data_IF_151343686493
#
_entry.id   IF_151343686493
#
_cell.length_a   1.000
_cell.length_b   1.000
_cell.length_c   1.000
_cell.angle_alpha   90.00
_cell.angle_beta   90.00
_cell.angle_gamma   90.00
#
_symmetry.space_group_name_H-M   'P 1'
#
loop_
_entity.id
_entity.type
_entity.pdbx_description
1 polymer ?
#
# COMPACT_ATOMS: atom_id res chain seq x y z
N UNK A 1 -11.60 26.00 21.99
CA UNK A 1 -11.54 26.22 20.66
C UNK A 1 -10.66 24.83 20.03
N UNK A 2 -11.41 23.70 19.37
CA UNK A 2 -10.40 22.25 19.15
C UNK A 2 -10.26 22.67 17.66
N UNK A 3 -8.65 22.52 17.64
CA UNK A 3 -8.48 22.43 15.92
C UNK A 3 -9.45 21.79 15.30
N UNK A 4 -9.92 22.02 14.36
CA UNK A 4 -10.97 21.74 13.13
C UNK A 4 -10.14 20.47 12.56
N UNK A 5 -10.99 18.83 13.32
CA UNK A 5 -10.94 17.66 12.46
C UNK A 5 -11.17 17.82 10.90
N UNK A 6 -11.70 18.81 10.36
CA UNK A 6 -12.32 18.93 9.04
C UNK A 6 -11.06 19.40 8.41
N UNK A 7 -9.87 19.81 8.69
CA UNK A 7 -8.67 19.49 7.38
C UNK A 7 -8.03 18.38 7.22
N UNK A 8 -8.14 17.31 8.12
CA UNK A 8 -7.67 15.95 7.52
C UNK A 8 -8.83 15.12 6.64
N UNK A 9 -10.10 15.48 6.57
CA UNK A 9 -11.43 15.14 6.06
C UNK A 9 -10.86 15.27 4.31
N UNK A 10 -10.91 16.88 4.13
CA UNK A 10 -11.11 17.05 2.60
C UNK A 10 -8.93 16.95 1.96
N UNK A 11 -9.50 15.54 1.05
CA UNK A 11 -8.41 15.90 0.54
C UNK A 11 -8.92 16.27 -0.82
N UNK A 12 -7.69 17.12 -1.41
CA UNK A 12 -8.26 18.05 -2.65
C UNK A 12 -8.09 17.09 -3.53
N UNK A 13 -8.82 16.86 -4.97
CA UNK A 13 -8.66 16.06 -6.32
C UNK A 13 -7.67 16.03 -6.57
N UNK A 14 -6.89 15.23 -7.21
CA UNK A 14 -5.92 15.27 -8.10
C UNK A 14 -5.66 16.27 -8.91
N UNK A 15 -4.74 17.27 -9.18
CA UNK A 15 -4.25 17.92 -10.53
C UNK A 15 -3.89 17.88 -11.17
N UNK A 16 -3.26 16.13 -11.28
CA UNK A 16 -1.86 15.58 -12.59
C UNK A 16 -2.54 14.39 -12.41
N UNK A 17 -2.31 13.60 -13.85
CA UNK A 17 -2.23 11.85 -13.59
C UNK A 17 -1.36 11.33 -12.53
N UNK A 18 0.08 12.07 -12.48
CA UNK A 18 0.50 11.68 -11.86
C UNK A 18 0.23 12.15 -10.19
N UNK A 19 -0.56 12.31 -9.64
CA UNK A 19 -1.30 12.65 -8.39
C UNK A 19 -2.16 11.62 -8.26
N UNK A 20 -3.01 11.76 -8.98
CA UNK A 20 -4.06 10.72 -9.32
C UNK A 20 -3.15 9.16 -8.32
N UNK A 21 -1.88 8.76 -9.39
CA UNK A 21 -1.76 7.61 -9.07
C UNK A 21 -0.84 7.22 -7.64
N UNK A 22 0.06 8.21 -7.43
CA UNK A 22 0.52 8.60 -6.03
C UNK A 22 -0.67 8.82 -5.26
N UNK A 23 -1.90 9.11 -4.86
CA UNK A 23 -3.18 9.73 -4.03
C UNK A 23 -3.85 7.70 -4.09
N UNK A 24 -3.82 7.12 -4.57
CA UNK A 24 -4.15 5.48 -4.99
C UNK A 24 -3.35 4.86 -4.21
N UNK A 25 -1.86 4.66 -4.33
CA UNK A 25 -0.82 3.99 -3.50
C UNK A 25 -1.01 4.51 -2.33
N UNK A 26 -1.27 6.01 -1.85
CA UNK A 26 -1.23 6.53 -0.50
C UNK A 26 -2.37 6.01 0.49
N UNK A 27 -3.41 5.69 -0.64
CA UNK A 27 -4.79 5.75 0.15
C UNK A 27 -4.31 4.05 0.53
N UNK A 28 -4.06 3.28 -0.40
CA UNK A 28 -4.05 1.61 -0.21
C UNK A 28 -2.76 0.93 0.95
N UNK A 29 -1.68 2.18 0.47
CA UNK A 29 -0.47 1.30 1.53
C UNK A 29 -0.93 1.97 3.64
N UNK A 30 -1.79 3.32 3.60
CA UNK A 30 -2.58 3.80 4.53
C UNK A 30 -3.26 2.86 5.21
N UNK A 31 -4.41 2.17 4.66
CA UNK A 31 -5.43 1.06 4.88
C UNK A 31 -4.91 0.02 5.38
N UNK A 32 -4.22 -0.76 4.75
CA UNK A 32 -2.87 -1.86 4.84
C UNK A 32 -2.31 -1.53 6.29
N UNK A 33 -1.80 -0.05 6.49
CA UNK A 33 -0.90 -0.13 7.82
C UNK A 33 -1.80 0.30 8.84
N UNK A 34 -2.96 1.03 8.97
CA UNK A 34 -3.63 0.89 9.70
C UNK A 34 -4.81 -0.24 10.04
N UNK A 35 -4.72 -0.67 8.97
CA UNK A 35 -5.73 -2.24 9.81
C UNK A 35 -4.55 -3.27 10.24
N UNK A 36 -2.71 -3.29 10.35
CA UNK A 36 -1.96 -3.83 10.90
C UNK A 36 -2.11 -3.38 12.31
N UNK A 37 -1.94 -2.10 12.61
CA UNK A 37 -1.89 -1.44 13.61
C UNK A 37 -2.51 -1.64 14.77
N UNK A 38 -1.77 -2.23 16.10
CA UNK A 38 -2.69 -2.65 16.99
C UNK A 38 -3.00 -4.14 16.98
N UNK A 39 -2.29 -5.40 16.36
CA UNK A 39 -2.77 -6.50 16.31
C UNK A 39 -1.40 -6.68 17.57
N UNK A 40 -1.97 -7.97 18.12
CA UNK A 40 -0.60 -8.78 19.16
C UNK A 40 0.04 -9.04 18.35
N UNK A 41 0.84 -9.89 18.40
CA UNK A 41 1.81 -10.54 17.88
C UNK A 41 1.22 -12.11 17.77
N UNK A 42 0.36 -12.76 18.35
CA UNK A 42 -0.36 -13.46 18.49
C UNK A 42 -1.27 -13.79 17.08
N UNK A 43 -1.97 -12.44 17.04
CA UNK A 43 -2.79 -11.48 15.83
C UNK A 43 -2.37 -11.47 14.47
N UNK A 44 -0.77 -11.05 14.31
CA UNK A 44 -0.09 -11.17 13.49
C UNK A 44 0.14 -12.11 12.53
N UNK A 45 0.06 -13.36 13.53
CA UNK A 45 0.36 -14.87 12.90
C UNK A 45 -0.55 -15.85 12.82
N UNK A 46 -1.98 -15.46 13.39
CA UNK A 46 -3.35 -16.14 13.51
C UNK A 46 -3.82 -15.73 12.02
N UNK A 47 -3.99 -17.02 11.15
CA UNK A 47 -5.09 -17.41 10.10
C UNK A 47 -6.68 -17.07 10.30
N UNK A 48 -7.55 -15.96 9.48
CA UNK A 48 -8.81 -16.26 9.96
C UNK A 48 -9.30 -16.83 8.66
N UNK A 49 -10.33 -17.85 8.82
CA UNK A 49 -10.35 -19.04 7.72
C UNK A 49 -9.71 -19.76 7.13
N UNK A 50 -9.35 -19.62 5.68
CA UNK A 50 -8.59 -19.75 4.56
C UNK A 50 -7.56 -19.04 4.13
N UNK A 51 -7.72 -18.08 4.96
CA UNK A 51 -6.70 -17.03 4.18
C UNK A 51 -5.29 -16.87 4.56
N UNK A 52 -4.28 -16.17 4.26
CA UNK A 52 -3.41 -16.00 4.70
C UNK A 52 -2.99 -14.99 5.81
N UNK A 53 -1.90 -15.23 7.03
CA UNK A 53 -1.71 -14.51 7.64
C UNK A 53 -1.62 -12.69 7.94
N UNK A 54 -2.28 -11.93 8.94
CA UNK A 54 -1.73 -10.38 8.33
C UNK A 54 -0.20 -10.54 8.55
N UNK A 55 0.69 -11.30 8.68
CA UNK A 55 1.97 -11.06 8.82
C UNK A 55 2.25 -11.76 7.14
N UNK A 56 2.08 -12.34 6.38
CA UNK A 56 1.75 -12.78 5.18
C UNK A 56 1.25 -12.18 4.34
N UNK A 57 0.38 -11.09 4.74
CA UNK A 57 -0.11 -9.90 4.05
C UNK A 57 0.60 -8.77 3.52
N UNK A 58 1.56 -8.74 5.06
CA UNK A 58 2.63 -7.47 4.95
C UNK A 58 3.75 -7.99 4.28
N UNK A 59 3.99 -9.19 4.06
CA UNK A 59 5.07 -9.87 3.47
C UNK A 59 4.58 -9.60 2.34
N UNK A 60 3.98 -10.09 1.54
CA UNK A 60 3.59 -9.80 0.14
C UNK A 60 3.16 -8.72 -0.11
N UNK A 61 3.00 -7.39 0.47
CA UNK A 61 2.58 -6.11 0.14
C UNK A 61 3.89 -5.71 0.02
N UNK A 62 5.47 -5.97 1.07
CA UNK A 62 6.98 -5.60 0.98
C UNK A 62 7.47 -6.46 -0.16
N UNK A 63 7.29 -7.50 -0.62
CA UNK A 63 7.51 -8.06 -1.40
C UNK A 63 7.25 -7.53 -3.11
N UNK A 64 5.67 -7.22 -3.47
CA UNK A 64 5.51 -6.59 -4.23
C UNK A 64 6.15 -5.17 -4.80
N UNK A 65 5.88 -4.21 -3.49
CA UNK A 65 7.01 -3.37 -3.35
C UNK A 65 8.63 -3.17 -4.19
N UNK A 66 9.28 -4.39 -3.42
CA UNK A 66 10.43 -4.48 -3.50
C UNK A 66 10.80 -4.70 -5.10
N UNK A 67 10.43 -5.69 -5.53
CA UNK A 67 10.16 -6.23 -7.08
C UNK A 67 9.62 -5.53 -8.12
N UNK A 68 8.39 -4.99 -8.14
CA UNK A 68 7.93 -3.77 -9.13
C UNK A 68 8.04 -2.11 -8.68
N UNK A 69 8.95 -1.56 -7.60
CA UNK A 69 9.00 -0.66 -7.96
C UNK A 69 10.41 -0.18 -7.04
N UNK A 70 10.86 -0.25 -6.34
CA UNK A 70 11.99 -0.79 -5.72
C UNK A 70 13.31 -0.14 -6.94
N UNK A 71 14.11 0.61 -6.54
CA UNK A 71 14.98 0.98 -7.27
C UNK A 71 16.10 -0.31 -7.04
N UNK A 72 16.78 -0.71 -8.37
CA UNK A 72 17.54 -1.76 -8.75
C UNK A 72 18.93 -1.42 -8.06
N UNK A 73 19.12 -0.20 -7.91
CA UNK A 73 20.81 0.32 -7.09
C UNK A 73 20.50 0.50 -5.51
N UNK A 74 19.43 -0.01 -5.01
CA UNK A 74 19.05 0.59 -3.32
C UNK A 74 18.84 -0.86 -3.11
N UNK A 75 19.76 -0.84 -2.17
CA UNK A 75 19.67 -1.80 -0.71
C UNK A 75 18.42 -1.46 -0.12
N UNK A 76 17.05 -2.80 -0.43
CA UNK A 76 16.21 -2.81 0.18
C UNK A 76 16.46 -3.77 1.68
N UNK A 77 15.39 -2.56 2.63
CA UNK A 77 15.52 -3.62 4.42
C UNK A 77 14.76 -4.64 4.40
N UNK A 78 16.18 -5.79 4.55
CA UNK A 78 15.15 -7.02 4.40
C UNK A 78 13.86 -7.50 5.73
N UNK A 79 13.42 -8.36 5.02
CA UNK A 79 12.14 -8.36 6.47
C UNK A 79 12.28 -9.53 6.35
N UNK A 80 12.74 -10.08 7.86
CA UNK A 80 12.59 -11.89 8.59
C UNK A 80 11.48 -12.33 8.03
N UNK A 81 11.80 -14.20 8.23
CA UNK A 81 10.97 -14.91 7.48
C UNK A 81 9.74 -14.72 8.75
N UNK A 82 10.04 -14.74 9.68
CA UNK A 82 9.22 -14.80 10.86
C UNK A 82 9.10 -12.96 11.80
N UNK A 83 8.34 -11.95 11.15
CA UNK A 83 8.80 -10.71 11.18
C UNK A 83 8.14 -10.59 12.85
N UNK A 84 8.22 -9.52 13.78
CA UNK A 84 7.37 -8.99 15.07
C UNK A 84 6.45 -7.84 13.94
N UNK A 85 5.38 -7.31 14.51
CA UNK A 85 4.57 -6.20 14.15
C UNK A 85 5.48 -5.26 13.80
N UNK A 86 5.95 -4.78 15.13
CA UNK A 86 7.12 -3.96 14.87
C UNK A 86 8.19 -3.85 13.27
N UNK A 87 8.24 -4.91 13.04
CA UNK A 87 9.42 -5.08 12.15
C UNK A 87 8.77 -4.93 10.67
N UNK A 88 7.32 -5.71 10.53
CA UNK A 88 6.27 -5.52 9.59
C UNK A 88 5.89 -3.85 9.19
N UNK A 89 5.44 -3.47 9.96
CA UNK A 89 5.03 -1.87 10.27
C UNK A 89 6.17 -0.68 9.68
N UNK A 90 7.49 -0.96 9.96
CA UNK A 90 8.62 -0.76 9.58
C UNK A 90 9.18 -0.97 8.28
N UNK A 91 9.17 -1.84 7.80
CA UNK A 91 9.52 -2.05 6.46
C UNK A 91 8.45 -1.81 5.42
N UNK A 92 7.17 -1.90 5.50
CA UNK A 92 6.37 -1.26 4.80
C UNK A 92 6.25 0.52 4.75
N UNK A 93 6.51 1.00 6.16
CA UNK A 93 6.96 2.86 6.07
C UNK A 93 8.11 3.10 5.55
N UNK A 94 8.98 2.37 5.48
CA UNK A 94 10.26 2.45 4.90
C UNK A 94 10.28 2.21 3.38
N UNK A 95 9.24 1.11 2.49
CA UNK A 95 9.35 1.12 1.53
C UNK A 95 8.41 2.15 0.59
N UNK A 96 7.26 3.03 1.73
CA UNK A 96 6.68 3.50 0.72
C UNK A 96 7.28 5.01 0.79
N UNK A 97 8.53 5.60 2.04
CA UNK A 97 9.29 6.20 1.39
C UNK A 97 9.96 6.54 0.31
N UNK A 98 10.68 5.36 0.55
CA UNK A 98 11.24 4.92 -1.17
C UNK A 98 10.56 5.49 -2.67
N UNK A 99 8.95 4.87 -2.53
CA UNK A 99 8.45 4.98 -3.49
C UNK A 99 7.77 6.51 -3.48
N UNK A 100 7.66 7.10 -3.01
CA UNK A 100 7.42 8.61 -2.17
C UNK A 100 8.21 9.33 -2.62
N UNK A 101 9.62 8.89 -2.34
CA UNK A 101 11.07 9.80 -3.49
C UNK A 101 10.95 9.60 -5.22
N UNK A 102 10.23 8.34 -5.55
CA UNK A 102 10.00 8.08 -7.11
C UNK A 102 9.01 8.62 -7.45
N UNK A 103 8.38 9.18 -6.58
CA UNK A 103 6.50 9.78 -7.38
C UNK A 103 7.04 11.60 -7.65
N UNK A 104 8.04 12.09 -6.39
CA UNK A 104 8.35 13.23 -6.03
C UNK A 104 9.53 13.49 -7.07
N UNK A 105 10.17 12.62 -7.79
CA UNK A 105 10.98 12.86 -9.06
C UNK A 105 10.21 12.73 -10.23
N UNK A 106 9.27 11.94 -10.38
CA UNK A 106 8.43 11.81 -11.74
C UNK A 106 7.64 12.51 -12.06
N UNK A 107 7.22 12.69 -13.57
CA UNK A 107 6.35 13.77 -13.88
C UNK A 107 5.26 13.07 -14.48
N UNK A 108 4.31 13.51 -14.87
CA UNK A 108 2.88 13.09 -15.60
C UNK A 108 3.58 12.61 -17.22
N UNK A 109 4.47 12.93 -17.71
CA UNK A 109 5.19 12.21 -19.31
C UNK A 109 6.00 10.91 -18.67
N UNK A 110 6.48 10.59 -17.42
CA UNK A 110 7.02 9.91 -17.23
C UNK A 110 6.32 8.32 -16.93
N UNK A 111 5.13 8.95 -16.59
CA UNK A 111 3.77 7.23 -16.36
C UNK A 111 3.98 6.78 -18.08
N UNK A 112 4.04 7.17 -18.90
CA UNK A 112 4.01 6.61 -20.05
C UNK A 112 5.21 5.38 -20.45
N UNK A 113 6.58 6.16 -19.48
CA UNK A 113 8.04 5.42 -20.04
C UNK A 113 8.13 4.05 -19.73
N UNK A 114 8.89 3.09 -19.84
CA UNK A 114 8.98 2.06 -19.50
C UNK A 114 9.47 1.94 -17.80
N UNK A 115 9.33 1.44 -16.78
CA UNK A 115 9.62 1.63 -15.51
C UNK A 115 10.38 0.13 -15.45
N UNK A 116 11.87 0.46 -15.01
CA UNK A 116 12.81 -0.34 -14.70
C UNK A 116 12.99 -0.73 -13.39
N UNK A 117 12.03 -1.93 -12.76
CA UNK A 117 12.47 -2.99 -11.55
C UNK A 117 12.77 -4.53 -11.78
N UNK A 118 13.33 -4.69 -10.81
CA UNK A 118 13.25 -6.59 -10.52
C UNK A 118 12.22 -7.50 -11.16
N UNK A 119 11.02 -7.36 -11.52
CA UNK A 119 9.84 -7.89 -12.26
C UNK A 119 9.69 -7.12 -13.59
N UNK A 120 9.91 -6.34 -14.16
CA UNK A 120 9.59 -5.56 -15.61
C UNK A 120 10.85 -5.20 -16.54
N UNK A 121 12.16 -6.24 -15.54
CA UNK A 121 13.39 -6.02 -16.39
C UNK A 121 13.59 -6.86 -17.27
N UNK A 122 12.59 -7.95 -17.92
CA UNK A 122 12.34 -8.98 -18.92
C UNK A 122 11.39 -9.01 -19.62
N UNK A 123 10.06 -8.11 -18.94
CA UNK A 123 8.89 -7.51 -19.27
C UNK A 123 8.55 -6.08 -19.60
N UNK A 124 9.14 -5.27 -20.17
CA UNK A 124 8.74 -3.51 -19.99
C UNK A 124 7.34 -4.03 -19.28
N UNK A 125 6.85 -2.64 -18.35
CA UNK A 125 5.47 -2.33 -18.40
C UNK A 125 5.99 -0.55 -18.26
N UNK A 126 5.02 0.40 -18.78
CA UNK A 126 5.01 1.56 -17.97
C UNK A 126 4.99 1.95 -17.01
N UNK A 127 5.50 2.80 -16.23
CA UNK A 127 5.31 3.31 -14.79
C UNK A 127 3.68 3.26 -14.35
N UNK A 128 2.85 3.97 -15.25
CA UNK A 128 1.52 3.94 -14.87
C UNK A 128 1.15 2.30 -14.60
N UNK A 129 1.09 1.37 -15.59
CA UNK A 129 0.54 0.25 -15.09
C UNK A 129 1.27 -0.35 -13.92
N UNK A 130 2.46 -0.28 -13.68
CA UNK A 130 3.15 -0.29 -12.30
C UNK A 130 2.79 -0.04 -10.97
N UNK A 131 2.33 1.03 -11.11
CA UNK A 131 1.48 2.00 -10.43
C UNK A 131 -0.16 1.28 -10.05
N UNK A 132 -0.54 1.52 -10.99
CA UNK A 132 -1.62 0.78 -10.98
C UNK A 132 -2.17 -0.67 -10.71
N UNK A 133 -0.93 -1.68 -11.27
CA UNK A 133 -0.71 -2.93 -10.41
C UNK A 133 -0.56 -3.14 -8.87
N UNK A 134 0.68 -2.56 -8.55
CA UNK A 134 0.83 -2.20 -7.15
C UNK A 134 -0.93 -2.06 -6.12
N UNK A 135 -0.97 -0.84 -6.87
CA UNK A 135 -2.20 -0.03 -6.24
C UNK A 135 -3.55 -0.98 -5.89
N UNK A 136 -3.99 -1.60 -6.98
CA UNK A 136 -5.02 -2.47 -7.10
C UNK A 136 -4.82 -3.81 -6.05
N UNK A 137 -3.44 -4.40 -6.37
CA UNK A 137 -3.47 -5.47 -5.42
C UNK A 137 -3.05 -5.55 -4.13
N UNK A 138 -2.34 -3.89 -3.80
CA UNK A 138 -2.53 -3.74 -1.99
C UNK A 138 -3.79 -3.50 -1.32
N UNK A 139 -4.68 -2.48 -2.34
CA UNK A 139 -6.24 -2.49 -2.42
C UNK A 139 -6.68 -3.98 -1.74
N UNK A 140 -6.70 -4.90 -2.25
CA UNK A 140 -7.00 -6.41 -2.22
C UNK A 140 -6.51 -7.09 -1.27
N UNK A 141 -5.22 -6.78 -0.71
CA UNK A 141 -4.76 -7.12 0.38
C UNK A 141 -5.16 -6.35 1.36
N UNK A 142 -5.73 -5.22 1.52
CA UNK A 142 -6.19 -4.28 2.37
C UNK A 142 -7.42 -4.31 3.12
N UNK A 143 -8.60 -5.34 1.95
CA UNK A 143 -9.65 -5.40 1.63
C UNK A 143 -9.94 -6.88 3.04
N UNK A 144 -8.51 -7.53 2.18
CA UNK A 144 -8.66 -9.07 3.23
C UNK A 144 -8.47 -8.89 4.69
N UNK A 145 -7.09 -8.20 4.60
CA UNK A 145 -6.51 -8.38 5.74
C UNK A 145 -7.53 -7.69 6.76
N UNK A 146 -8.33 -6.21 6.08
CA UNK A 146 -9.77 -5.51 7.18
C UNK A 146 -10.84 -6.52 7.56
N UNK A 147 -11.23 -7.80 6.19
CA UNK A 147 -11.98 -8.61 6.71
C UNK A 147 -11.50 -9.48 7.54
N UNK A 148 -10.28 -10.28 7.75
CA UNK A 148 -9.58 -11.02 8.48
C UNK A 148 -9.84 -10.13 10.20
N UNK A 149 -9.20 -9.19 9.95
CA UNK A 149 -9.18 -8.43 11.65
C UNK A 149 -10.50 -8.23 12.23
N UNK A 150 -11.54 -7.76 11.34
CA UNK A 150 -12.81 -8.26 12.19
C UNK A 150 -13.25 -9.89 13.07
N UNK A 151 -12.70 -10.55 12.81
CA UNK A 151 -12.54 -11.68 12.56
C UNK A 151 -11.75 -11.98 14.34
N UNK A 152 -10.43 -11.81 13.92
CA UNK A 152 -9.61 -11.49 14.97
C UNK A 152 -9.33 -10.51 16.41
N UNK A 153 -9.90 -9.57 15.96
CA UNK A 153 -10.56 -8.57 16.97
C UNK A 153 -12.21 -7.66 16.64
N UNK A 154 -13.12 -8.31 17.71
CA UNK A 154 -14.17 -7.82 16.82
C UNK A 154 -14.29 -6.76 17.73
N UNK A 155 -13.98 -6.20 18.36
CA UNK A 155 -13.97 -4.94 19.08
C UNK A 155 -13.06 -3.87 18.23
N UNK A 156 -12.30 -4.40 16.85
CA UNK A 156 -11.78 -3.03 16.26
C UNK A 156 -12.87 -2.50 15.60
N UNK A 157 -12.36 -0.95 15.27
CA UNK A 157 -13.39 0.04 14.74
C UNK A 157 -14.02 -0.32 13.65
N UNK A 158 -12.83 -0.46 12.74
CA UNK A 158 -12.87 -1.10 11.48
C UNK A 158 -12.09 0.54 10.61
N UNK A 159 -12.16 -0.05 9.32
CA UNK A 159 -11.23 0.81 8.10
C UNK A 159 -12.22 1.42 6.95
N UNK A 160 -13.19 1.22 7.41
CA UNK A 160 -14.99 1.67 6.44
C UNK A 160 -14.51 2.60 5.38
N UNK A 161 -14.07 3.83 6.03
CA UNK A 161 -13.72 4.96 5.45
C UNK A 161 -12.38 5.06 4.50
N UNK A 162 -11.49 4.49 5.48
CA UNK A 162 -9.95 4.42 4.33
C UNK A 162 -10.12 3.64 3.00
N UNK A 163 -10.53 2.15 3.31
CA UNK A 163 -11.24 1.35 2.26
C UNK A 163 -12.19 1.65 1.39
N UNK A 164 -13.23 2.73 1.98
CA UNK A 164 -14.04 3.06 0.40
C UNK A 164 -12.96 4.37 -0.31
N UNK A 165 -12.19 5.00 0.72
CA UNK A 165 -11.31 6.26 -0.25
C UNK A 165 -10.65 5.48 -1.32
N UNK A 166 -9.48 4.64 -0.83
CA UNK A 166 -9.14 3.79 -1.07
C UNK A 166 -9.25 2.79 -2.74
N UNK A 167 -10.64 2.37 -2.84
CA UNK A 167 -10.98 1.76 -3.88
C UNK A 167 -11.91 2.76 -4.69
N UNK A 168 -11.99 4.17 -4.52
CA UNK A 168 -12.13 5.39 -4.84
C UNK A 168 -11.14 5.63 -5.66
N UNK A 169 -10.00 5.66 -5.02
CA UNK A 169 -8.73 6.41 -5.88
C UNK A 169 -8.26 5.22 -6.86
N UNK A 170 -8.14 3.92 -6.15
CA UNK A 170 -7.77 3.12 -7.59
C UNK A 170 -9.23 2.82 -8.61
N UNK A 171 -10.22 2.66 -8.29
CA UNK A 171 -11.05 3.08 -9.89
C UNK A 171 -10.84 3.95 -10.66
N UNK A 172 -10.52 5.17 -9.75
CA UNK A 172 -10.04 6.42 -11.06
C UNK A 172 -8.70 6.20 -11.99
N UNK A 173 -8.44 5.41 -11.61
CA UNK A 173 -6.96 4.62 -12.52
C UNK A 173 -7.39 4.17 -13.51
N UNK A 174 -8.72 3.66 -13.57
CA UNK A 174 -9.29 2.86 -14.87
C UNK A 174 -9.77 3.71 -15.50
N UNK A 175 -9.93 4.98 -15.26
CA UNK A 175 -10.92 6.51 -16.28
C UNK A 175 -10.16 7.26 -16.83
N UNK A 176 -8.86 7.53 -16.43
CA UNK A 176 -8.19 8.39 -17.19
C UNK A 176 -6.98 7.57 -17.90
#
# INVERSE_FOLDING_TARGET
MAPSAARFDAWDPPQSRLEAYAFALFATRRTLTQTLVGLSEAQLWARAGDGRSPAAVARAAWDREFHWLWPLDMDAPALPATPSLVEALYALVRHRAVSEELLMAASDADLERPHVSRATRDAPRSLAQVLAFVAAAELADAERLAADRRVLDPGWPGADELLTRARAAVAALAEG
#
